data_IF_188679235726
#
_entry.id   IF_188679235726
#
_cell.length_a   1.000
_cell.length_b   1.000
_cell.length_c   1.000
_cell.angle_alpha   90.00
_cell.angle_beta   90.00
_cell.angle_gamma   90.00
#
_symmetry.space_group_name_H-M   'P 1'
#
loop_
_entity.id
_entity.type
_entity.pdbx_description
1 polymer ?
#
# COMPACT_ATOMS: atom_id res chain seq x y z
N UNK A 1 16.08 3.88 -36.22
CA UNK A 1 15.35 4.83 -35.23
C UNK A 1 15.74 3.72 -34.16
N UNK A 2 16.24 3.62 -32.69
CA UNK A 2 16.42 3.36 -31.81
C UNK A 2 14.46 3.70 -31.48
N UNK A 3 13.99 2.11 -31.12
CA UNK A 3 12.64 3.03 -30.84
C UNK A 3 12.95 4.16 -29.03
N UNK A 4 11.98 4.65 -28.97
CA UNK A 4 12.56 5.59 -28.14
C UNK A 4 11.82 5.28 -26.87
N UNK A 5 12.60 4.75 -25.70
CA UNK A 5 12.16 4.05 -24.96
C UNK A 5 11.35 4.55 -23.78
N UNK A 6 11.54 5.91 -24.10
CA UNK A 6 10.33 6.90 -23.15
C UNK A 6 9.09 6.72 -23.89
N UNK A 7 9.20 6.21 -25.11
CA UNK A 7 7.15 6.48 -25.63
C UNK A 7 6.76 4.98 -25.12
N UNK A 8 7.87 3.94 -25.46
CA UNK A 8 7.08 2.74 -25.12
C UNK A 8 6.69 2.58 -23.31
N UNK A 9 7.79 2.84 -23.02
CA UNK A 9 7.25 2.98 -21.47
C UNK A 9 5.99 3.81 -21.49
N UNK A 10 5.97 5.39 -21.49
CA UNK A 10 4.78 5.72 -21.18
C UNK A 10 3.49 5.37 -21.74
N UNK A 11 3.42 4.14 -23.30
CA UNK A 11 2.35 3.63 -23.45
C UNK A 11 2.00 2.25 -22.80
N UNK A 12 3.17 1.28 -22.34
CA UNK A 12 3.10 0.68 -21.27
C UNK A 12 2.29 0.59 -19.85
N UNK A 13 2.87 2.13 -19.48
CA UNK A 13 2.03 2.36 -17.74
C UNK A 13 1.10 2.62 -18.50
N UNK A 14 0.63 3.46 -19.40
CA UNK A 14 -1.26 4.11 -19.55
C UNK A 14 -1.97 2.42 -19.51
N UNK A 15 -1.15 1.56 -20.71
CA UNK A 15 -1.98 0.09 -20.65
C UNK A 15 -2.29 -0.79 -19.11
N UNK A 16 -1.08 -0.47 -17.97
CA UNK A 16 -1.35 -0.99 -16.72
C UNK A 16 -2.42 -0.15 -15.97
N UNK A 17 -2.01 1.12 -16.14
CA UNK A 17 -3.42 2.26 -15.70
C UNK A 17 -4.88 1.95 -16.18
N UNK A 18 -5.14 1.12 -17.74
CA UNK A 18 -6.38 1.13 -17.57
C UNK A 18 -6.45 -0.09 -17.10
N UNK A 19 -5.72 -0.94 -16.97
CA UNK A 19 -6.13 -2.65 -16.20
C UNK A 19 -6.01 -2.28 -14.89
N UNK A 20 -5.81 -1.22 -14.29
CA UNK A 20 -5.74 -1.03 -12.50
C UNK A 20 -7.63 -0.58 -12.60
N UNK A 21 -7.56 0.58 -13.76
CA UNK A 21 -8.75 1.63 -13.77
C UNK A 21 -9.93 0.73 -13.85
N UNK A 22 -9.99 -0.47 -15.12
CA UNK A 22 -11.38 -1.42 -15.26
C UNK A 22 -11.25 -2.78 -13.87
N UNK A 23 -10.28 -2.94 -13.34
CA UNK A 23 -10.39 -3.82 -11.70
C UNK A 23 -11.41 -3.07 -10.55
N UNK A 24 -11.00 -1.45 -10.85
CA UNK A 24 -11.53 -1.00 -9.55
C UNK A 24 -13.17 0.14 -10.22
N UNK A 25 -13.14 0.01 -11.19
CA UNK A 25 -14.46 0.32 -12.02
C UNK A 25 -14.63 2.02 -12.25
N UNK A 26 -13.53 2.01 -12.12
CA UNK A 26 -12.78 3.95 -12.80
C UNK A 26 -12.39 4.17 -14.05
N UNK A 27 -12.57 5.40 -14.26
CA UNK A 27 -12.42 6.03 -15.60
C UNK A 27 -10.46 6.39 -15.86
N UNK A 28 -9.84 6.38 -14.51
CA UNK A 28 -8.66 6.75 -14.66
C UNK A 28 -7.97 6.38 -13.60
N UNK A 29 -6.46 6.55 -12.88
CA UNK A 29 -6.10 6.53 -11.86
C UNK A 29 -6.04 5.17 -11.24
N UNK A 30 -5.72 4.48 -11.92
CA UNK A 30 -5.93 3.11 -11.67
C UNK A 30 -4.46 2.40 -10.50
N UNK A 31 -3.44 3.01 -11.18
CA UNK A 31 -2.37 2.49 -10.54
C UNK A 31 -2.18 3.05 -9.16
N UNK A 32 -2.68 4.57 -8.93
CA UNK A 32 -3.25 5.18 -7.95
C UNK A 32 -3.60 4.15 -6.67
N UNK A 33 -5.10 3.82 -7.04
CA UNK A 33 -5.96 2.99 -6.56
C UNK A 33 -5.42 1.36 -6.13
N UNK A 34 -4.42 0.89 -7.15
CA UNK A 34 -3.76 -0.05 -6.78
C UNK A 34 -2.62 0.40 -5.23
N UNK A 35 -1.99 1.25 -5.27
CA UNK A 35 -0.95 1.61 -4.35
C UNK A 35 -1.77 1.87 -3.43
N UNK A 36 -2.59 2.64 -3.30
CA UNK A 36 -3.47 2.60 -1.81
C UNK A 36 -4.23 1.72 -1.03
N UNK A 37 -4.12 0.47 -1.61
CA UNK A 37 -5.18 -0.77 -1.64
C UNK A 37 -3.53 -1.26 -0.97
N UNK A 38 -2.50 -1.17 -1.45
CA UNK A 38 -1.33 -1.82 -0.97
C UNK A 38 -0.41 -0.94 -0.05
N UNK A 39 -0.82 0.06 0.23
CA UNK A 39 -0.55 1.23 1.49
C UNK A 39 -1.92 0.34 2.48
N UNK A 40 -3.25 0.39 3.15
CA UNK A 40 -4.46 0.03 3.35
C UNK A 40 -3.79 -1.23 4.15
N UNK A 41 -3.06 -2.28 3.72
CA UNK A 41 -2.86 -3.29 4.35
C UNK A 41 -2.05 -3.16 5.17
N UNK A 42 -2.26 -3.98 6.48
CA UNK A 42 -1.22 -3.88 7.87
C UNK A 42 0.06 -4.11 7.69
N UNK A 43 0.99 -4.04 8.10
CA UNK A 43 2.34 -4.35 8.22
C UNK A 43 2.79 -5.78 8.18
N UNK A 44 2.17 -5.96 9.20
CA UNK A 44 1.98 -7.66 10.21
C UNK A 44 1.72 -8.90 8.72
N UNK A 45 0.63 -8.65 7.83
CA UNK A 45 -0.11 -9.12 6.96
C UNK A 45 1.18 -8.98 5.55
N UNK A 46 1.17 -7.76 4.99
CA UNK A 46 1.94 -7.44 3.98
C UNK A 46 3.73 -8.45 4.09
N UNK A 47 4.14 -8.17 5.35
CA UNK A 47 5.23 -8.87 5.35
C UNK A 47 5.36 -10.51 4.94
N UNK A 48 4.55 -10.66 5.19
CA UNK A 48 4.32 -12.49 4.80
C UNK A 48 4.11 -12.50 2.91
N UNK A 49 4.00 -11.59 2.74
CA UNK A 49 3.73 -11.64 1.25
C UNK A 49 5.00 -11.65 -0.11
N UNK A 50 5.69 -12.22 -0.75
CA UNK A 50 6.99 -11.68 -1.28
C UNK A 50 7.14 -10.30 -1.96
N UNK A 51 8.14 -9.99 -2.17
CA UNK A 51 8.15 -8.92 -3.22
C UNK A 51 6.52 -7.97 -2.94
N UNK A 52 5.99 -7.56 -1.80
CA UNK A 52 5.30 -6.48 -1.73
C UNK A 52 5.77 -5.17 -1.55
N UNK A 53 6.92 -4.99 -0.85
CA UNK A 53 7.71 -3.54 -0.81
C UNK A 53 8.72 -3.25 -2.04
N UNK A 54 9.01 -3.92 -2.54
CA UNK A 54 9.73 -3.91 -4.18
C UNK A 54 8.60 -3.88 -5.06
N UNK A 55 7.22 -4.06 -4.88
CA UNK A 55 6.32 -3.33 -5.92
C UNK A 55 5.59 -2.49 -5.70
N UNK A 56 5.53 -2.09 -4.10
CA UNK A 56 5.27 -1.18 -4.03
C UNK A 56 6.45 -0.06 -4.23
N UNK A 57 6.95 -0.06 -4.12
CA UNK A 57 8.05 0.94 -4.30
C UNK A 57 8.57 1.17 -5.77
N UNK A 58 8.38 0.37 -6.85
CA UNK A 58 8.62 0.41 -8.01
C UNK A 58 7.60 0.90 -8.59
N UNK A 59 5.84 1.11 -8.45
CA UNK A 59 5.18 1.25 -9.06
C UNK A 59 5.07 3.00 -8.46
N UNK A 60 5.51 3.32 -7.43
CA UNK A 60 5.82 4.65 -7.23
C UNK A 60 6.43 5.07 -7.81
N UNK A 61 8.05 4.58 -7.82
CA UNK A 61 8.95 5.13 -9.44
C UNK A 61 8.27 5.38 -10.66
N UNK A 62 7.70 4.65 -10.61
CA UNK A 62 7.32 4.50 -12.67
C UNK A 62 6.12 5.56 -12.56
N UNK A 63 5.19 5.56 -11.55
CA UNK A 63 4.11 6.71 -11.39
C UNK A 63 4.72 8.26 -11.68
N UNK A 64 6.16 8.30 -10.55
CA UNK A 64 6.70 9.10 -10.63
C UNK A 64 7.03 9.46 -11.85
N UNK A 65 8.02 8.90 -12.75
CA UNK A 65 8.20 8.70 -13.66
C UNK A 65 7.08 9.72 -14.66
N UNK A 66 5.77 8.86 -15.24
CA UNK A 66 5.03 9.15 -15.35
C UNK A 66 4.51 10.55 -15.66
N UNK A 67 4.44 10.81 -14.11
CA UNK A 67 3.94 12.09 -13.97
C UNK A 67 5.04 13.43 -14.11
N UNK A 68 6.26 13.28 -14.57
CA UNK A 68 7.34 14.28 -14.29
C UNK A 68 6.94 14.09 -16.27
N UNK A 69 6.96 12.93 -17.19
CA UNK A 69 6.81 13.19 -18.44
C UNK A 69 5.67 13.60 -19.11
N UNK A 70 4.33 13.82 -18.41
CA UNK A 70 3.12 14.28 -18.28
C UNK A 70 3.01 15.80 -18.16
N UNK A 71 3.87 15.96 -16.81
CA UNK A 71 3.89 17.28 -16.55
C UNK A 71 4.96 18.48 -16.07
N UNK A 72 6.11 17.66 -16.42
CA UNK A 72 7.61 18.47 -16.50
C UNK A 72 7.51 19.51 -16.84
N UNK A 73 8.66 20.21 -16.43
CA UNK A 73 9.29 21.43 -16.80
C UNK A 73 10.08 21.33 -18.26
N UNK A 74 10.69 20.16 -18.44
CA UNK A 74 11.32 19.48 -19.16
C UNK A 74 11.03 18.82 -20.48
N UNK A 75 11.77 18.81 -21.56
CA UNK A 75 10.84 17.32 -23.06
C UNK A 75 10.58 16.12 -22.72
N UNK A 76 9.87 15.29 -22.95
CA UNK A 76 9.86 14.13 -22.97
C UNK A 76 11.17 13.16 -23.06
N UNK A 77 11.99 13.27 -24.15
CA UNK A 77 13.03 12.86 -24.00
C UNK A 77 14.50 13.41 -22.65
N UNK A 78 14.21 14.09 -22.08
CA UNK A 78 15.07 14.52 -21.19
C UNK A 78 14.78 13.61 -19.65
N UNK A 79 13.58 12.34 -19.84
CA UNK A 79 13.89 11.80 -18.93
C UNK A 79 14.09 9.95 -19.36
N UNK A 80 15.07 9.92 -19.17
CA UNK A 80 15.65 8.44 -19.73
C UNK A 80 15.10 6.97 -19.14
N UNK A 81 14.16 6.22 -19.89
CA UNK A 81 13.64 5.35 -19.12
C UNK A 81 14.28 4.48 -19.51
N UNK A 82 14.62 3.28 -19.03
CA UNK A 82 15.43 1.97 -19.20
C UNK A 82 14.51 1.26 -19.51
N UNK A 83 14.88 0.01 -20.49
CA UNK A 83 14.00 -0.84 -20.70
C UNK A 83 13.45 -1.51 -19.70
N UNK A 84 14.47 -1.83 -19.02
CA UNK A 84 14.39 -2.70 -17.12
C UNK A 84 12.52 -1.97 -16.81
N UNK A 85 12.23 -0.55 -17.00
CA UNK A 85 11.31 0.11 -16.78
C UNK A 85 10.12 -0.44 -17.15
N UNK A 86 10.23 -0.38 -18.48
CA UNK A 86 9.41 -1.14 -19.63
C UNK A 86 8.89 -2.83 -19.45
N UNK A 87 9.89 -3.30 -19.44
CA UNK A 87 9.91 -4.49 -18.79
C UNK A 87 9.50 -4.97 -17.81
N UNK A 88 10.25 -4.21 -16.83
CA UNK A 88 9.17 -4.52 -15.35
C UNK A 88 7.71 -4.57 -15.57
N UNK A 89 7.09 -2.87 -16.16
CA UNK A 89 5.62 -2.95 -16.37
C UNK A 89 4.96 -3.80 -17.20
N UNK A 90 5.05 -4.57 -18.04
CA UNK A 90 4.94 -5.71 -19.03
C UNK A 90 4.26 -7.19 -17.81
N UNK A 91 6.14 -7.00 -17.37
CA UNK A 91 6.19 -8.28 -16.53
C UNK A 91 4.62 -8.19 -15.12
N UNK A 92 4.64 -6.88 -14.39
CA UNK A 92 3.56 -6.81 -13.34
C UNK A 92 2.22 -6.29 -13.80
N UNK A 93 2.36 -5.93 -15.37
CA UNK A 93 0.35 -6.27 -15.86
C UNK A 93 0.49 -7.76 -15.99
N UNK A 94 1.41 -8.59 -16.45
CA UNK A 94 1.11 -9.79 -16.96
C UNK A 94 1.00 -10.51 -15.29
N UNK A 95 1.01 -10.78 -13.71
CA UNK A 95 1.17 -11.19 -12.77
C UNK A 95 -0.38 -10.39 -12.37
N UNK A 96 -1.13 -9.48 -12.90
CA UNK A 96 -2.35 -9.10 -12.63
C UNK A 96 -3.15 -9.46 -13.26
N UNK A 97 -2.90 -10.20 -14.36
CA UNK A 97 -3.73 -10.32 -15.43
C UNK A 97 -4.21 -12.42 -15.37
N UNK A 98 -3.03 -12.65 -14.59
CA UNK A 98 -2.99 -14.18 -14.08
C UNK A 98 -2.86 -14.21 -12.30
N UNK A 99 -3.91 -12.84 -11.87
CA UNK A 99 -3.98 -13.11 -10.56
C UNK A 99 -3.10 -14.08 -9.36
N UNK A 100 -1.61 -12.96 -9.79
CA UNK A 100 -0.30 -13.29 -9.09
C UNK A 100 -0.09 -12.40 -8.39
N UNK A 101 -0.57 -11.44 -8.83
CA UNK A 101 -0.31 -9.86 -7.97
C UNK A 101 -0.09 -9.98 -6.59
N UNK A 102 0.44 -9.45 -5.69
CA UNK A 102 0.85 -9.13 -4.83
C UNK A 102 -0.45 -8.90 -3.75
N UNK A 103 -1.37 -8.13 -4.54
CA UNK A 103 -2.74 -8.18 -3.61
C UNK A 103 -3.44 -9.36 -3.96
N UNK A 104 -3.34 -9.87 -4.80
CA UNK A 104 -4.14 -11.22 -5.21
C UNK A 104 -3.76 -12.15 -4.05
N UNK A 105 -2.31 -12.06 -3.68
CA UNK A 105 -1.82 -13.39 -3.31
C UNK A 105 -2.31 -12.76 -1.69
N UNK A 106 -2.48 -11.76 -1.37
CA UNK A 106 -3.25 -11.24 -0.08
C UNK A 106 -4.64 -11.21 0.05
N UNK A 107 -5.27 -11.70 -1.19
CA UNK A 107 -6.57 -11.95 -1.13
C UNK A 107 -7.16 -13.47 -0.68
N UNK A 108 -6.28 -14.20 -1.31
CA UNK A 108 -6.08 -15.77 -1.32
C UNK A 108 -5.83 -16.15 0.02
N UNK A 109 -4.83 -15.52 1.32
CA UNK A 109 -4.11 -15.80 2.06
C UNK A 109 -4.78 -15.53 3.45
N UNK A 110 -5.80 -15.00 3.00
CA UNK A 110 -6.79 -14.16 4.01
C UNK A 110 -8.67 -14.79 3.86
N UNK A 111 -8.72 -15.23 2.57
CA UNK A 111 -9.80 -16.14 2.23
C UNK A 111 -9.70 -17.85 3.36
N UNK A 112 -8.37 -17.86 3.04
CA UNK A 112 -7.60 -19.25 3.16
C UNK A 112 -8.22 -19.56 4.59
N UNK A 113 -7.53 -18.37 5.16
CA UNK A 113 -7.45 -18.13 6.99
C UNK A 113 -8.99 -18.23 7.32
N UNK A 114 -10.12 -17.31 6.59
CA UNK A 114 -11.36 -17.66 7.31
C UNK A 114 -11.78 -18.99 6.95
N UNK A 115 -11.43 -19.47 6.15
CA UNK A 115 -12.22 -20.70 5.71
C UNK A 115 -11.72 -21.56 6.95
N UNK A 116 -10.40 -21.98 7.29
CA UNK A 116 -9.41 -22.50 8.30
C UNK A 116 -9.81 -22.54 9.73
N UNK A 117 -10.75 -20.87 9.73
CA UNK A 117 -10.77 -20.89 10.87
C UNK A 117 -12.83 -21.58 11.26
N UNK A 118 -13.47 -21.55 10.01
CA UNK A 118 -14.85 -21.96 10.25
C UNK A 118 -14.80 -23.52 10.20
N UNK A 119 -13.60 -23.97 9.47
CA UNK A 119 -13.72 -25.53 9.75
C UNK A 119 -13.09 -26.40 10.85
N UNK A 120 -12.78 -25.48 11.62
CA UNK A 120 -12.62 -26.09 13.41
C UNK A 120 -13.68 -25.12 13.96
N UNK A 121 -14.42 -24.80 13.91
CA UNK A 121 -15.34 -24.73 14.40
C UNK A 121 -16.44 -25.94 14.35
N UNK A 122 -16.48 -26.58 12.75
CA UNK A 122 -17.60 -27.81 13.09
C UNK A 122 -17.15 -29.13 12.62
N UNK A 123 -16.00 -28.93 13.60
CA UNK A 123 -15.22 -30.30 13.89
C UNK A 123 -16.17 -30.49 15.27
N UNK A 124 -16.71 -31.81 15.58
CA UNK A 124 -17.65 -32.04 16.73
C UNK A 124 -16.03 -32.71 18.46
N UNK A 125 -16.14 -31.65 18.99
CA UNK A 125 -15.01 -31.21 19.98
C UNK A 125 -16.04 -32.59 20.68
N UNK A 126 -15.67 -34.25 20.86
CA UNK A 126 -15.81 -35.48 21.78
C UNK A 126 -14.62 -35.78 22.90
N UNK A 127 -15.19 -34.12 23.64
CA UNK A 127 -14.49 -33.95 24.74
C UNK A 127 -14.85 -32.64 24.89
N UNK A 128 -16.25 -32.72 25.73
CA UNK A 128 -16.79 -32.08 27.17
C UNK A 128 -18.04 -32.18 27.35
N UNK A 129 -18.44 -33.73 26.91
CA UNK A 129 -19.93 -34.01 27.79
C UNK A 129 -20.03 -34.22 29.32
N UNK A 130 -19.81 -33.24 29.94
CA UNK A 130 -19.96 -33.15 31.40
C UNK A 130 -20.31 -31.93 32.40
N UNK A 131 -20.37 -31.12 30.95
CA UNK A 131 -20.89 -29.56 31.78
C UNK A 131 -22.14 -28.93 30.95
N UNK A 132 -22.60 -29.53 30.01
CA UNK A 132 -24.00 -29.00 29.41
C UNK A 132 -25.15 -29.27 29.87
N UNK A 133 -25.62 -30.21 31.25
CA UNK A 133 -26.68 -30.18 31.58
C UNK A 133 -27.17 -29.31 32.80
N UNK A 134 -26.40 -28.52 33.01
CA UNK A 134 -26.68 -27.41 34.60
C UNK A 134 -26.68 -25.87 33.63
N UNK A 135 -26.42 -25.96 32.62
CA UNK A 135 -26.56 -24.57 31.75
C UNK A 135 -27.85 -24.34 30.86
N UNK A 136 -28.47 -25.49 30.60
CA UNK A 136 -29.81 -25.64 30.02
C UNK A 136 -31.14 -25.06 30.46
N UNK A 137 -31.15 -24.96 31.87
CA UNK A 137 -32.37 -24.47 32.85
C UNK A 137 -31.52 -23.04 32.05
N UNK A 138 -30.82 -22.43 32.35
CA UNK A 138 -30.67 -20.62 32.44
C UNK A 138 -30.81 -20.24 31.50
N UNK A 139 -30.56 -20.70 30.18
CA UNK A 139 -30.98 -19.69 29.08
C UNK A 139 -32.58 -20.14 28.57
N UNK A 140 -33.41 -20.87 29.46
CA UNK A 140 -34.41 -20.98 28.63
C UNK A 140 -34.97 -19.28 29.47
N UNK A 141 -34.71 -18.93 30.38
CA UNK A 141 -34.88 -17.96 31.25
C UNK A 141 -34.89 -16.76 30.72
N UNK A 142 -33.70 -16.40 29.78
CA UNK A 142 -33.32 -15.29 28.78
C UNK A 142 -33.91 -15.06 27.50
N UNK A 143 -34.39 -16.07 27.16
CA UNK A 143 -34.72 -16.29 25.21
C UNK A 143 -36.18 -15.68 25.78
N UNK A 144 -37.18 -15.84 26.91
CA UNK A 144 -38.47 -15.51 26.95
C UNK A 144 -38.65 -13.56 27.55
N UNK A 145 -37.17 -13.22 27.89
CA UNK A 145 -37.34 -11.68 28.11
C UNK A 145 -36.76 -11.02 26.72
N UNK A 146 -36.15 -11.83 26.09
CA UNK A 146 -35.67 -11.05 25.05
C UNK A 146 -36.87 -10.77 23.46
N UNK A 147 -37.60 -12.06 23.42
CA UNK A 147 -38.38 -11.89 22.65
C UNK A 147 -39.74 -10.96 22.90
N UNK A 148 -39.27 -10.36 24.74
CA UNK A 148 -40.84 -9.14 25.00
C UNK A 148 -40.36 -7.62 24.11
N UNK A 149 -38.66 -7.75 23.90
CA UNK A 149 -38.36 -6.59 23.76
C UNK A 149 -38.34 -6.42 22.47
N UNK A 150 -38.16 -6.96 21.60
CA UNK A 150 -38.70 -7.27 19.94
C UNK A 150 -39.65 -6.69 19.26
N UNK A 151 -40.82 -6.26 19.46
CA UNK A 151 -41.88 -6.13 19.04
C UNK A 151 -42.06 -4.94 19.36
N UNK A 152 -41.05 -3.95 19.45
CA UNK A 152 -41.37 -2.43 19.57
C UNK A 152 -40.75 -1.11 18.25
N UNK A 153 -39.79 -2.20 17.47
CA UNK A 153 -39.30 -1.47 17.00
C UNK A 153 -38.70 -1.83 15.21
N UNK A 154 -39.48 -2.31 14.51
CA UNK A 154 -39.70 -2.27 12.81
C UNK A 154 -40.87 -1.09 13.06
N UNK A 155 -39.90 -0.13 12.52
CA UNK A 155 -39.96 0.91 11.13
C UNK A 155 -38.99 2.11 10.81
N UNK A 156 -38.45 2.17 9.65
CA UNK A 156 -37.28 3.31 9.39
C UNK A 156 -36.18 3.07 8.75
N UNK A 157 -35.98 2.93 7.66
CA UNK A 157 -34.55 3.27 6.60
C UNK A 157 -33.44 3.17 6.74
N UNK A 158 -33.40 2.31 5.78
CA UNK A 158 -32.86 2.01 4.52
C UNK A 158 -32.84 3.05 3.30
N UNK A 159 -32.01 4.05 3.49
CA UNK A 159 -32.52 5.02 2.28
C UNK A 159 -30.61 6.29 2.94
N UNK A 160 -29.80 6.32 3.41
CA UNK A 160 -29.11 7.39 3.27
C UNK A 160 -27.65 7.00 2.96
N UNK A 161 -27.01 5.63 2.67
CA UNK A 161 -25.99 5.47 2.53
C UNK A 161 -25.37 5.85 0.88
N UNK A 162 -25.99 6.43 -0.22
CA UNK A 162 -25.64 6.28 -1.60
C UNK A 162 -25.65 7.56 -1.88
N UNK A 163 -25.98 8.77 -1.10
CA UNK A 163 -25.63 10.10 -1.68
C UNK A 163 -24.03 11.41 -0.84
N UNK A 164 -22.98 10.25 -1.39
CA UNK A 164 -21.76 11.17 -1.40
C UNK A 164 -20.45 10.27 -2.07
N UNK A 165 -20.95 10.54 -3.17
CA UNK A 165 -20.33 10.59 -4.06
C UNK A 165 -20.16 11.81 -5.38
N UNK A 166 -19.54 12.60 -6.03
CA UNK A 166 -19.38 13.88 -6.49
C UNK A 166 -19.43 14.93 -5.38
N UNK A 167 -18.29 15.39 -4.87
CA UNK A 167 -17.56 16.31 -5.84
C UNK A 167 -16.11 15.73 -6.04
N UNK A 168 -15.63 15.18 -5.28
CA UNK A 168 -13.78 14.93 -5.02
C UNK A 168 -13.02 14.59 -5.70
N UNK A 169 -13.38 14.46 -7.01
CA UNK A 169 -12.63 13.52 -8.03
C UNK A 169 -11.03 14.19 -8.72
N UNK A 170 -11.77 15.70 -8.50
CA UNK A 170 -10.65 16.56 -9.58
C UNK A 170 -9.27 17.07 -8.38
N UNK A 171 -9.38 16.34 -6.96
CA UNK A 171 -8.81 17.31 -6.12
C UNK A 171 -7.37 16.49 -5.82
N UNK A 172 -7.81 15.15 -6.23
CA UNK A 172 -6.95 13.89 -5.88
C UNK A 172 -5.25 14.09 -6.36
N UNK A 173 -5.56 14.38 -7.67
CA UNK A 173 -4.42 14.51 -8.50
C UNK A 173 -3.37 15.97 -7.57
N UNK A 174 -3.74 16.67 -7.71
CA UNK A 174 -3.09 18.18 -7.01
C UNK A 174 -2.69 17.57 -5.61
N UNK A 175 -3.39 17.50 -4.70
CA UNK A 175 -3.04 17.37 -2.99
C UNK A 175 -1.86 16.30 -2.89
N UNK A 176 -2.09 15.11 -3.82
CA UNK A 176 -1.30 13.70 -3.63
C UNK A 176 0.74 14.43 -4.49
N UNK A 177 0.30 15.05 -4.89
CA UNK A 177 1.77 15.30 -5.88
C UNK A 177 2.95 16.13 -4.69
N UNK A 178 2.26 16.96 -3.85
CA UNK A 178 2.35 18.16 -3.26
C UNK A 178 3.05 17.41 -1.36
N UNK A 179 1.96 16.38 -1.41
CA UNK A 179 2.71 15.30 -0.55
C UNK A 179 3.85 14.26 -0.93
N UNK A 180 4.69 14.12 -1.66
CA UNK A 180 5.11 13.29 -2.63
C UNK A 180 6.45 13.82 -2.65
N UNK A 181 6.91 15.29 -2.90
CA UNK A 181 7.81 16.35 -3.05
C UNK A 181 8.53 16.25 -1.23
N UNK A 182 6.66 16.52 -0.70
CA UNK A 182 7.56 16.77 1.01
C UNK A 182 8.30 15.78 1.69
N UNK A 183 8.02 14.44 1.77
CA UNK A 183 8.49 13.74 1.79
C UNK A 183 9.85 13.53 1.43
N UNK A 184 9.98 13.37 -0.15
CA UNK A 184 11.28 12.91 -0.47
C UNK A 184 12.21 14.74 -0.54
N UNK A 185 11.81 15.55 -0.12
CA UNK A 185 12.36 16.88 0.48
C UNK A 185 13.13 16.65 2.02
N UNK A 186 12.24 16.08 2.68
CA UNK A 186 12.80 15.89 3.67
C UNK A 186 13.99 15.16 4.28
N UNK A 187 13.74 13.83 3.09
CA UNK A 187 14.82 12.37 3.39
C UNK A 187 15.91 13.25 3.02
N UNK A 188 16.02 13.92 1.99
CA UNK A 188 17.47 15.18 1.48
C UNK A 188 18.07 15.61 2.91
N UNK A 189 17.13 16.39 3.30
CA UNK A 189 17.40 17.07 4.19
C UNK A 189 18.04 16.29 5.55
N UNK A 190 17.35 15.59 5.81
CA UNK A 190 18.28 14.65 7.17
C UNK A 190 19.41 13.99 6.86
N UNK A 191 19.53 13.56 5.12
CA UNK A 191 20.83 13.04 4.49
C UNK A 191 21.92 14.31 4.18
N UNK A 192 21.82 15.14 4.44
CA UNK A 192 22.40 16.27 4.23
C UNK A 192 23.11 16.73 5.80
N UNK A 193 21.72 17.04 6.52
CA UNK A 193 22.48 16.97 8.35
C UNK A 193 23.06 16.32 8.48
N UNK A 194 23.33 14.71 8.51
CA UNK A 194 23.92 13.96 8.74
C UNK A 194 25.53 13.93 8.09
N UNK A 195 25.58 14.46 7.08
CA UNK A 195 26.85 14.40 6.21
C UNK A 195 27.44 15.19 6.90
N UNK A 196 26.71 16.73 6.88
CA UNK A 196 27.32 17.52 8.31
C UNK A 196 28.37 17.48 9.20
N UNK A 197 27.12 16.84 10.08
CA UNK A 197 27.81 16.14 11.55
C UNK A 197 29.05 15.01 11.11
N UNK A 198 29.35 14.05 10.25
CA UNK A 198 30.12 13.74 10.05
C UNK A 198 31.52 14.21 9.86
N UNK A 199 30.93 15.34 8.72
CA UNK A 199 32.33 15.75 8.48
C UNK A 199 32.84 16.67 9.74
N UNK A 200 32.71 17.58 10.71
CA UNK A 200 32.24 17.76 11.81
C UNK A 200 33.11 16.75 12.88
N UNK A 201 32.83 16.03 13.34
CA UNK A 201 33.39 15.04 14.49
C UNK A 201 34.76 14.38 13.38
N UNK A 202 34.43 14.59 12.22
CA UNK A 202 36.46 13.97 11.48
C UNK A 202 37.28 15.21 11.18
N UNK A 203 37.18 16.07 11.71
CA UNK A 203 37.39 17.60 11.58
C UNK A 203 37.96 17.81 13.06
N UNK A 204 37.02 17.51 14.32
CA UNK A 204 37.28 17.57 15.04
C UNK A 204 38.21 16.30 15.70
N UNK A 205 38.76 14.78 14.91
CA UNK A 205 39.28 14.13 15.52
C UNK A 205 40.94 14.59 14.59
N UNK A 206 40.63 15.28 13.63
CA UNK A 206 41.85 15.75 12.88
C UNK A 206 42.46 16.32 14.09
N UNK A 207 42.03 17.17 13.82
CA UNK A 207 42.34 18.64 14.62
C UNK A 207 42.80 17.80 16.20
N UNK A 208 42.11 17.31 16.70
CA UNK A 208 42.41 16.75 18.08
C UNK A 208 43.99 15.86 17.89
N UNK A 209 43.78 15.08 17.09
CA UNK A 209 44.94 14.23 16.52
C UNK A 209 46.99 14.90 16.57
N UNK A 210 45.95 15.74 15.76
CA UNK A 210 47.17 17.81 15.40
C UNK A 210 47.70 18.03 16.34
N UNK A 211 46.81 18.32 17.17
CA UNK A 211 47.18 18.82 18.50
C UNK A 211 47.25 18.35 19.49
N UNK A 212 47.08 16.99 19.62
CA UNK A 212 48.07 16.02 20.15
C UNK A 212 49.30 16.18 20.08
N UNK A 213 49.56 16.02 18.64
CA UNK A 213 51.23 15.70 18.40
C UNK A 213 52.05 16.46 18.21
N UNK A 214 51.31 17.74 17.94
CA UNK A 214 51.91 18.93 18.08
C UNK A 214 52.23 19.32 19.65
N UNK A 215 51.37 18.99 20.64
CA UNK A 215 51.54 19.47 22.16
C UNK A 215 52.42 17.80 22.70
N UNK A 216 52.80 16.96 22.22
CA UNK A 216 53.58 16.01 22.86
C UNK A 216 55.23 16.37 22.10
N UNK A 217 55.55 17.39 21.44
CA UNK A 217 56.43 17.44 20.46
C UNK A 217 57.14 19.01 20.68
N UNK A 218 56.50 19.68 21.56
CA UNK A 218 56.97 20.83 22.47
C UNK A 218 57.54 20.69 24.45
#
# INVERSE_FOLDING_TARGET
MPENTNIIFFDEYKKLDKLCSEMYGKNSGGVTCYLNDMMAVPVMQRNRIPEWNQTYDRLRELRHIRNQMAHGEGSFEDYPCSEEDVLWLFEFRSKIMHISDPLAVYRRQTEESMHATRAKEDSPRAVDQWQTEESMHATRAKEDFLRAVDQSQTEENIADHQRMKMDNVEVIDQEENDSFEKEHSMLKEIAVFGLIVLLIVAAVLLFGKVYVEYFLLS
#
